data_IF_490892917665
#
_entry.id   IF_490892917665
#
_cell.length_a   1.000
_cell.length_b   1.000
_cell.length_c   1.000
_cell.angle_alpha   90.00
_cell.angle_beta   90.00
_cell.angle_gamma   90.00
#
_symmetry.space_group_name_H-M   'P 1'
#
loop_
_entity.id
_entity.type
_entity.pdbx_description
1 polymer ?
#
# COMPACT_ATOMS: atom_id res chain seq x y z
N UNK A 1 -25.09 18.00 -18.99
CA UNK A 1 -24.20 17.35 -18.27
C UNK A 1 -23.81 16.20 -17.75
N UNK A 2 -24.23 14.99 -18.39
CA UNK A 2 -23.86 13.58 -19.10
C UNK A 2 -22.36 13.80 -20.05
N UNK A 3 -22.16 14.62 -20.80
CA UNK A 3 -20.89 15.09 -21.42
C UNK A 3 -19.60 15.28 -20.25
N UNK A 4 -20.39 16.20 -19.43
CA UNK A 4 -19.62 17.01 -18.54
C UNK A 4 -18.50 15.58 -17.49
N UNK A 5 -19.50 14.90 -17.00
CA UNK A 5 -19.88 13.56 -16.36
C UNK A 5 -17.94 12.42 -17.14
N UNK A 6 -18.88 12.32 -18.64
CA UNK A 6 -17.98 11.22 -18.93
C UNK A 6 -16.62 12.06 -19.44
N UNK A 7 -16.46 12.93 -19.24
CA UNK A 7 -15.23 14.10 -19.48
C UNK A 7 -14.10 13.97 -18.11
N UNK A 8 -15.32 14.20 -16.72
CA UNK A 8 -14.47 13.44 -15.61
C UNK A 8 -13.66 12.51 -15.28
N UNK A 9 -14.87 11.44 -15.46
CA UNK A 9 -14.91 9.72 -15.41
C UNK A 9 -13.63 9.74 -16.59
N UNK A 10 -13.59 10.01 -17.23
CA UNK A 10 -12.51 9.86 -18.55
C UNK A 10 -10.85 10.31 -18.16
N UNK A 11 -10.85 11.37 -17.54
CA UNK A 11 -9.78 12.35 -16.75
C UNK A 11 -9.62 11.56 -15.46
N UNK A 12 -10.75 10.88 -14.54
CA UNK A 12 -9.71 10.33 -13.67
C UNK A 12 -9.69 8.91 -13.64
N UNK A 13 -10.07 8.15 -14.50
CA UNK A 13 -9.56 7.13 -15.53
C UNK A 13 -7.82 6.80 -16.16
N UNK A 14 -7.83 8.46 -16.27
CA UNK A 14 -6.47 8.12 -17.09
C UNK A 14 -5.17 8.84 -15.92
N UNK A 15 -5.76 9.38 -14.53
CA UNK A 15 -4.96 9.26 -13.54
C UNK A 15 -4.57 7.70 -12.79
N UNK A 16 -5.32 7.42 -12.66
CA UNK A 16 -5.24 5.78 -12.11
C UNK A 16 -4.13 4.96 -12.96
N UNK A 17 -4.56 4.09 -14.17
CA UNK A 17 -3.86 3.98 -15.19
C UNK A 17 -2.46 3.74 -14.70
N UNK A 18 -1.90 5.28 -15.15
CA UNK A 18 -0.51 5.33 -14.61
C UNK A 18 0.12 5.04 -13.43
N UNK A 19 -0.99 5.34 -12.64
CA UNK A 19 -0.46 4.81 -10.95
C UNK A 19 -0.22 3.29 -10.79
N UNK A 20 -1.30 2.66 -11.16
CA UNK A 20 -1.39 1.25 -11.39
C UNK A 20 0.18 0.77 -11.67
N UNK A 21 0.06 1.48 -13.19
CA UNK A 21 1.49 0.60 -13.52
C UNK A 21 2.80 0.72 -12.64
N UNK A 22 2.74 1.98 -12.64
CA UNK A 22 3.77 2.63 -11.27
C UNK A 22 4.26 1.78 -10.44
N UNK A 23 2.95 1.46 -9.00
CA UNK A 23 2.56 0.39 -8.56
C UNK A 23 3.26 -0.88 -8.67
N UNK A 24 3.23 -1.45 -9.70
CA UNK A 24 3.25 -2.76 -10.28
C UNK A 24 4.64 -3.00 -10.97
N UNK A 25 5.24 -1.71 -11.45
CA UNK A 25 6.42 -2.17 -11.42
C UNK A 25 7.48 -1.35 -10.30
N UNK A 26 6.49 -1.98 -8.85
CA UNK A 26 7.43 -1.00 -7.80
C UNK A 26 8.29 0.07 -7.70
N UNK A 27 7.86 0.71 -8.49
CA UNK A 27 8.44 2.58 -8.57
C UNK A 27 7.44 2.85 -7.52
N UNK A 28 8.16 2.82 -6.11
CA UNK A 28 7.23 3.78 -4.90
C UNK A 28 6.79 5.34 -4.85
N UNK A 29 6.24 5.48 -6.13
CA UNK A 29 6.41 7.18 -6.76
C UNK A 29 5.40 7.61 -6.76
N UNK A 30 4.03 6.98 -5.90
CA UNK A 30 2.34 7.02 -5.81
C UNK A 30 2.49 7.57 -4.41
N UNK A 31 1.96 8.72 -4.25
CA UNK A 31 2.08 9.20 -2.70
C UNK A 31 0.32 8.93 -2.25
N UNK A 32 0.29 8.49 -1.02
CA UNK A 32 -0.76 8.33 -0.35
C UNK A 32 -1.80 9.25 -0.16
N UNK A 33 -1.64 10.73 -0.41
CA UNK A 33 -2.26 11.76 -0.13
C UNK A 33 -3.00 12.17 -1.76
N UNK A 34 -2.37 11.80 -2.98
CA UNK A 34 -2.92 11.62 -4.24
C UNK A 34 -3.90 10.69 -4.35
N UNK A 35 -3.56 9.52 -4.32
CA UNK A 35 -4.64 8.39 -3.88
C UNK A 35 -6.14 9.03 -3.01
N UNK A 36 -5.55 9.14 -1.96
CA UNK A 36 -6.56 10.20 -1.31
C UNK A 36 -7.93 11.06 -1.32
N UNK A 37 -6.81 11.79 -1.91
CA UNK A 37 -7.55 13.20 -2.81
C UNK A 37 -8.39 12.56 -4.12
N UNK A 38 -7.94 11.53 -4.93
CA UNK A 38 -8.48 11.30 -5.93
C UNK A 38 -9.73 10.44 -5.15
N UNK A 39 -9.91 9.07 -4.28
CA UNK A 39 -10.95 8.86 -3.87
C UNK A 39 -11.50 9.86 -3.15
N UNK A 40 -11.68 11.44 -2.61
CA UNK A 40 -12.57 12.05 -1.75
C UNK A 40 -13.43 12.24 -2.88
N UNK A 41 -12.07 12.86 -3.85
CA UNK A 41 -13.18 13.45 -5.67
C UNK A 41 -14.09 12.81 -5.74
N UNK A 42 -13.91 11.18 -6.34
CA UNK A 42 -14.90 10.75 -6.93
C UNK A 42 -16.15 10.02 -6.06
N UNK A 43 -15.84 10.14 -4.72
CA UNK A 43 -17.01 9.59 -3.77
C UNK A 43 -17.68 10.93 -3.42
N UNK A 44 -17.35 11.88 -3.42
CA UNK A 44 -17.73 13.37 -3.61
C UNK A 44 -18.75 13.42 -4.76
N UNK A 45 -18.33 12.94 -5.77
CA UNK A 45 -18.85 13.20 -7.08
C UNK A 45 -20.21 12.16 -7.24
N UNK A 46 -19.81 10.68 -6.81
CA UNK A 46 -20.81 9.55 -6.62
C UNK A 46 -22.17 9.75 -5.95
N UNK A 47 -21.96 10.52 -4.44
CA UNK A 47 -23.31 11.28 -3.57
C UNK A 47 -23.75 12.41 -4.47
N UNK A 48 -23.36 13.27 -5.08
CA UNK A 48 -23.95 14.29 -5.97
C UNK A 48 -24.73 13.84 -6.79
N UNK A 49 -24.22 12.41 -7.88
CA UNK A 49 -25.22 11.74 -8.32
C UNK A 49 -26.16 10.83 -7.93
N UNK A 50 -25.88 10.36 -6.99
CA UNK A 50 -26.64 9.47 -6.73
C UNK A 50 -28.36 9.46 -6.87
N UNK A 51 -28.62 10.70 -6.26
CA UNK A 51 -30.26 11.31 -6.52
C UNK A 51 -30.82 10.90 -8.33
N UNK A 52 -29.79 11.56 -8.98
CA UNK A 52 -30.38 11.88 -10.79
C UNK A 52 -30.92 10.47 -11.15
N UNK A 53 -30.48 9.48 -11.05
CA UNK A 53 -31.52 8.16 -11.67
C UNK A 53 -32.50 7.84 -11.23
N UNK A 54 -33.07 8.25 -10.23
CA UNK A 54 -34.55 8.44 -9.63
C UNK A 54 -35.91 9.60 -10.07
N UNK A 55 -34.75 10.47 -10.48
CA UNK A 55 -35.72 11.61 -11.25
C UNK A 55 -35.35 11.28 -12.51
N UNK A 56 -34.85 10.72 -13.47
CA UNK A 56 -34.98 10.51 -14.91
C UNK A 56 -36.18 9.48 -14.99
N UNK A 57 -35.88 8.10 -13.66
CA UNK A 57 -36.51 7.45 -14.04
C UNK A 57 -37.91 7.48 -13.69
N UNK A 58 -38.47 8.69 -12.94
CA UNK A 58 -40.24 9.10 -12.56
C UNK A 58 -40.27 10.07 -14.07
N UNK A 59 -39.13 10.79 -14.22
CA UNK A 59 -39.66 11.14 -15.68
C UNK A 59 -40.47 10.29 -16.63
N UNK A 60 -39.44 9.48 -16.91
CA UNK A 60 -39.52 8.56 -18.15
C UNK A 60 -40.89 7.78 -17.68
N UNK A 61 -41.50 7.13 -16.41
CA UNK A 61 -42.09 6.45 -15.80
C UNK A 61 -43.82 7.10 -15.88
N UNK A 62 -43.96 8.44 -16.30
CA UNK A 62 -45.04 9.77 -16.21
C UNK A 62 -44.54 10.65 -17.36
N UNK A 63 -44.34 10.11 -19.11
CA UNK A 63 -44.18 11.72 -19.73
C UNK A 63 -45.13 12.53 -19.19
N UNK A 64 -45.12 13.94 -19.07
CA UNK A 64 -45.92 14.79 -19.41
C UNK A 64 -46.22 15.36 -20.77
N UNK A 65 -47.69 15.31 -21.46
CA UNK A 65 -48.25 15.36 -22.66
C UNK A 65 -47.54 16.39 -23.85
N UNK A 66 -46.43 17.32 -23.06
CA UNK A 66 -46.06 18.14 -23.76
C UNK A 66 -44.70 17.82 -24.39
N UNK A 67 -44.00 16.60 -24.05
CA UNK A 67 -43.03 16.28 -24.56
C UNK A 67 -43.11 15.50 -25.52
N UNK A 68 -42.41 15.30 -26.65
CA UNK A 68 -42.42 14.61 -27.95
C UNK A 68 -41.57 13.31 -27.76
N UNK A 69 -42.28 12.47 -28.86
CA UNK A 69 -41.64 11.15 -28.82
C UNK A 69 -40.15 10.96 -28.53
N UNK A 70 -39.42 11.73 -29.73
CA UNK A 70 -38.15 12.20 -29.94
C UNK A 70 -37.56 12.27 -28.88
N UNK A 71 -38.16 13.46 -28.10
CA UNK A 71 -37.43 14.27 -26.40
C UNK A 71 -37.40 12.88 -25.90
N UNK A 72 -38.28 11.97 -25.49
CA UNK A 72 -38.10 10.88 -24.64
C UNK A 72 -37.38 9.81 -25.19
N UNK A 73 -36.82 9.65 -26.21
CA UNK A 73 -35.87 8.96 -26.54
C UNK A 73 -34.19 9.00 -26.17
N UNK A 74 -34.15 10.49 -26.69
CA UNK A 74 -33.26 11.58 -26.12
C UNK A 74 -33.23 11.14 -24.84
N UNK A 75 -33.70 11.47 -24.37
CA UNK A 75 -33.76 11.54 -22.93
C UNK A 75 -33.41 9.83 -21.96
N UNK A 76 -34.04 9.18 -22.52
CA UNK A 76 -33.83 7.89 -22.45
C UNK A 76 -32.56 7.38 -22.65
N UNK A 77 -32.22 7.65 -23.50
CA UNK A 77 -30.25 7.57 -24.19
C UNK A 77 -29.28 8.55 -23.06
N UNK A 78 -30.20 9.57 -22.18
CA UNK A 78 -29.27 10.26 -21.56
C UNK A 78 -29.37 9.62 -20.12
N UNK A 79 -29.81 9.11 -19.81
CA UNK A 79 -30.32 8.35 -18.42
C UNK A 79 -29.61 7.06 -18.56
N UNK A 80 -29.78 6.13 -19.80
CA UNK A 80 -28.69 4.67 -19.88
C UNK A 80 -27.18 5.46 -19.51
N UNK A 81 -26.74 6.65 -20.35
CA UNK A 81 -25.40 7.45 -19.98
C UNK A 81 -25.11 7.57 -18.81
N UNK A 82 -25.93 7.93 -18.03
CA UNK A 82 -25.66 8.59 -17.25
C UNK A 82 -25.81 7.74 -15.62
N UNK A 83 -26.66 6.31 -16.41
CA UNK A 83 -26.50 5.49 -14.77
C UNK A 83 -25.02 4.31 -15.32
N UNK A 84 -24.59 4.56 -16.59
CA UNK A 84 -23.04 3.87 -16.61
C UNK A 84 -22.20 5.21 -16.33
N UNK A 85 -22.36 6.08 -16.56
CA UNK A 85 -21.51 7.09 -15.65
C UNK A 85 -21.22 7.00 -14.34
N UNK A 86 -22.34 6.93 -13.40
CA UNK A 86 -22.10 6.56 -11.98
C UNK A 86 -21.53 5.08 -11.87
N UNK A 87 -22.06 4.10 -12.55
CA UNK A 87 -21.30 2.84 -12.62
C UNK A 87 -20.04 2.89 -12.64
N UNK A 88 -19.39 3.02 -13.39
CA UNK A 88 -18.11 4.04 -13.81
C UNK A 88 -17.18 4.56 -12.49
N UNK A 89 -17.87 5.58 -12.17
CA UNK A 89 -17.17 6.17 -11.05
C UNK A 89 -17.36 5.28 -9.83
N UNK A 90 -18.30 4.32 -9.68
CA UNK A 90 -18.58 3.41 -8.31
C UNK A 90 -16.93 2.21 -8.71
N UNK A 91 -16.88 2.06 -9.64
CA UNK A 91 -15.64 1.17 -10.15
C UNK A 91 -14.24 1.41 -9.64
N UNK A 92 -14.41 2.87 -10.11
CA UNK A 92 -12.75 3.67 -9.97
C UNK A 92 -12.97 3.83 -8.49
N UNK A 93 -13.96 4.03 -7.35
CA UNK A 93 -13.83 4.14 -6.60
C UNK A 93 -13.33 3.02 -5.68
N UNK A 94 -13.41 2.00 -5.64
CA UNK A 94 -12.92 0.54 -5.36
C UNK A 94 -11.88 0.38 -6.02
N UNK A 95 -11.29 0.65 -7.11
CA UNK A 95 -9.86 0.69 -7.97
C UNK A 95 -9.27 1.16 -6.95
N UNK A 96 -9.32 2.43 -6.99
CA UNK A 96 -8.63 3.23 -6.26
C UNK A 96 -8.51 2.56 -4.89
N UNK A 97 -9.39 1.95 -3.50
CA UNK A 97 -9.22 1.19 -2.79
C UNK A 97 -8.52 0.34 -2.68
N UNK A 98 -8.47 -0.50 -3.92
CA UNK A 98 -7.74 -1.55 -4.17
C UNK A 98 -6.22 -0.86 -4.32
N UNK A 99 -5.81 0.00 -5.04
CA UNK A 99 -4.36 0.45 -4.86
C UNK A 99 -3.98 1.10 -3.36
N UNK A 100 -4.95 1.52 -2.39
CA UNK A 100 -4.28 2.20 -1.11
C UNK A 100 -4.17 0.80 -0.66
N UNK A 101 -5.28 -0.71 -0.66
CA UNK A 101 -4.51 -1.34 -0.30
C UNK A 101 -2.95 -2.32 -0.51
N UNK A 102 -2.74 -2.14 -1.47
CA UNK A 102 -1.61 -2.52 -2.12
C UNK A 102 -0.49 -2.46 -1.75
N UNK A 103 -0.64 -0.18 -1.97
CA UNK A 103 0.42 -0.04 -1.74
C UNK A 103 0.88 -0.05 0.29
N UNK A 104 -0.45 -0.09 0.74
CA UNK A 104 0.01 -0.14 2.61
C UNK A 104 0.27 -1.70 2.72
N UNK A 105 0.38 -2.52 1.88
CA UNK A 105 1.01 -3.80 1.94
C UNK A 105 1.98 -3.57 1.65
N UNK A 106 2.41 -2.93 0.63
CA UNK A 106 3.95 -2.80 0.41
C UNK A 106 4.67 -2.04 1.10
N UNK A 107 4.60 -0.92 1.92
CA UNK A 107 4.81 -0.30 3.22
C UNK A 107 5.12 -1.35 3.79
N UNK A 108 4.26 -1.71 4.47
CA UNK A 108 4.54 -3.00 5.58
C UNK A 108 5.48 -3.92 5.30
N UNK A 109 5.76 -4.55 4.06
CA UNK A 109 6.36 -5.47 3.65
C UNK A 109 7.73 -4.81 3.86
N UNK A 110 8.39 -3.82 3.45
CA UNK A 110 9.63 -2.94 3.37
C UNK A 110 9.59 -2.70 4.69
N UNK A 111 8.38 -2.22 5.98
CA UNK A 111 8.79 -2.26 7.12
C UNK A 111 9.03 -3.67 7.88
N UNK A 112 8.89 -4.59 7.52
CA UNK A 112 9.15 -5.67 8.42
C UNK A 112 10.37 -6.22 7.74
N UNK A 113 10.61 -6.08 6.42
CA UNK A 113 12.34 -6.15 6.02
C UNK A 113 13.09 -5.16 6.95
N UNK A 114 12.86 -4.03 6.95
CA UNK A 114 13.67 -3.08 7.15
C UNK A 114 14.18 -3.68 8.58
N UNK A 115 13.42 -4.11 9.57
CA UNK A 115 13.15 -4.18 11.45
C UNK A 115 13.44 -5.90 11.23
N UNK A 116 13.88 -6.63 9.92
CA UNK A 116 14.20 -7.98 10.14
C UNK A 116 15.61 -7.55 10.22
N UNK A 117 15.93 -7.02 9.39
CA UNK A 117 17.37 -6.52 8.75
C UNK A 117 18.06 -6.06 10.44
N UNK A 118 17.55 -4.90 10.96
CA UNK A 118 17.77 -4.60 12.06
C UNK A 118 18.16 -5.35 13.46
N UNK A 119 16.83 -6.00 13.43
CA UNK A 119 16.52 -7.67 14.31
C UNK A 119 17.95 -8.53 14.55
N UNK A 120 17.99 -8.49 13.04
CA UNK A 120 19.67 -9.37 12.94
C UNK A 120 20.53 -8.84 13.41
N UNK A 121 21.17 -7.47 13.02
CA UNK A 121 22.27 -7.00 13.16
C UNK A 121 22.11 -6.93 15.13
N UNK A 122 20.89 -6.70 15.83
CA UNK A 122 20.89 -5.88 17.11
C UNK A 122 21.52 -7.90 17.46
N UNK A 123 20.81 -8.66 16.93
CA UNK A 123 20.97 -10.24 17.80
C UNK A 123 22.31 -10.42 17.77
N UNK A 124 23.65 -10.27 16.43
CA UNK A 124 24.68 -10.79 16.11
C UNK A 124 25.10 -9.84 17.01
N UNK A 125 25.11 -8.42 17.07
CA UNK A 125 26.21 -7.67 17.91
C UNK A 125 25.98 -7.91 18.99
N UNK A 126 24.64 -8.16 20.06
CA UNK A 126 24.82 -8.28 21.29
C UNK A 126 25.72 -9.03 22.11
N UNK A 127 25.52 -10.32 21.77
CA UNK A 127 26.73 -11.06 22.42
C UNK A 127 27.99 -10.63 21.90
N UNK A 128 28.41 -10.42 21.05
CA UNK A 128 29.53 -9.45 20.32
C UNK A 128 29.96 -8.29 21.61
N UNK A 129 29.43 -7.41 22.11
CA UNK A 129 29.83 -6.37 22.61
C UNK A 129 29.31 -6.44 23.76
N UNK A 130 28.83 -7.86 24.53
CA UNK A 130 29.00 -7.98 26.11
C UNK A 130 30.08 -8.89 26.14
N UNK A 131 30.34 -9.64 25.73
CA UNK A 131 32.20 -10.34 25.62
C UNK A 131 33.20 -9.12 25.53
N UNK A 132 32.98 -8.44 24.48
CA UNK A 132 33.98 -6.73 24.55
C UNK A 132 34.38 -6.66 25.38
N UNK A 133 33.39 -5.98 26.23
CA UNK A 133 32.66 -5.14 27.22
C UNK A 133 33.09 -6.00 28.45
N UNK A 134 33.10 -7.40 28.68
CA UNK A 134 33.55 -7.95 29.99
C UNK A 134 34.90 -8.12 30.00
N UNK A 135 35.40 -8.14 28.68
CA UNK A 135 37.02 -8.24 28.36
C UNK A 135 37.86 -6.99 28.48
N UNK A 136 36.95 -5.95 28.20
CA UNK A 136 37.88 -4.76 28.21
C UNK A 136 37.82 -3.79 29.34
N UNK A 137 37.25 -4.80 30.28
CA UNK A 137 36.88 -4.18 31.89
C UNK A 137 38.07 -4.07 32.64
N UNK A 138 39.30 -2.85 32.74
CA UNK A 138 40.18 -3.06 33.65
C UNK A 138 40.44 -3.58 35.23
N UNK A 139 39.26 -5.07 35.85
CA UNK A 139 39.11 -5.43 36.95
C UNK A 139 39.70 -6.92 36.78
N UNK A 140 40.54 -6.85 38.21
CA UNK A 140 40.89 -7.78 38.33
C UNK A 140 40.09 -9.78 38.77
N UNK A 141 40.59 -10.37 38.15
CA UNK A 141 39.78 -11.75 38.07
C UNK A 141 39.49 -12.63 36.99
N UNK A 142 39.57 -11.68 35.80
CA UNK A 142 38.88 -12.13 34.29
C UNK A 142 39.35 -13.35 34.23
N UNK A 143 38.54 -14.62 34.26
CA UNK A 143 38.76 -15.37 33.71
C UNK A 143 40.04 -15.83 32.24
N UNK A 144 41.03 -16.71 32.67
CA UNK A 144 41.77 -16.62 31.17
C UNK A 144 42.82 -15.62 30.90
N UNK A 145 42.51 -14.39 31.18
CA UNK A 145 43.40 -13.24 31.26
C UNK A 145 44.81 -13.27 31.39
N UNK A 146 45.71 -14.27 32.07
CA UNK A 146 46.73 -14.99 32.12
C UNK A 146 47.12 -15.80 31.02
N UNK A 147 46.48 -16.41 30.59
CA UNK A 147 46.67 -17.69 29.43
C UNK A 147 46.80 -17.39 28.38
N UNK A 148 48.12 -17.55 27.74
CA UNK A 148 48.89 -17.29 26.06
C UNK A 148 47.88 -17.92 25.13
N UNK A 149 46.82 -18.27 25.46
CA UNK A 149 45.35 -18.62 24.11
C UNK A 149 44.37 -18.15 25.07
N UNK A 150 44.25 -17.40 25.78
CA UNK A 150 43.38 -16.86 26.51
C UNK A 150 41.86 -16.39 25.25
N UNK A 151 42.68 -15.41 24.15
CA UNK A 151 42.18 -14.62 23.57
C UNK A 151 41.30 -15.82 22.81
N UNK A 152 41.84 -16.77 22.00
CA UNK A 152 41.46 -17.52 21.28
C UNK A 152 40.21 -18.56 21.88
N UNK A 153 40.63 -19.18 22.97
CA UNK A 153 39.20 -19.52 23.72
C UNK A 153 37.79 -18.65 23.96
N UNK A 154 38.11 -17.54 23.42
CA UNK A 154 36.65 -16.97 23.95
C UNK A 154 36.60 -16.47 22.61
N UNK A 155 37.19 -15.77 21.48
CA UNK A 155 37.06 -15.49 20.44
C UNK A 155 36.13 -16.71 19.92
N UNK A 156 36.64 -18.03 19.34
CA UNK A 156 36.55 -19.31 18.96
C UNK A 156 35.43 -19.29 18.83
N UNK A 157 34.41 -20.10 20.33
CA UNK A 157 33.21 -19.93 20.38
C UNK A 157 32.34 -18.72 20.44
N UNK A 158 32.82 -17.21 20.21
CA UNK A 158 31.59 -16.54 20.00
C UNK A 158 31.45 -16.17 18.13
N UNK A 159 32.15 -16.35 17.29
CA UNK A 159 32.22 -16.36 16.45
C UNK A 159 31.16 -17.57 15.69
N UNK A 160 31.35 -18.74 16.60
CA UNK A 160 30.87 -19.93 15.83
C UNK A 160 29.27 -20.06 16.64
N UNK A 161 28.80 -19.21 17.78
CA UNK A 161 27.63 -18.61 18.04
C UNK A 161 26.87 -17.88 17.42
N UNK A 162 27.82 -16.93 16.60
CA UNK A 162 27.49 -15.93 16.03
C UNK A 162 26.79 -15.88 14.56
N UNK A 163 28.40 -17.35 13.57
CA UNK A 163 27.59 -18.14 12.25
C UNK A 163 26.42 -18.75 12.32
N UNK A 164 26.25 -19.48 13.58
CA UNK A 164 25.25 -20.54 14.19
C UNK A 164 23.77 -19.62 14.49
N UNK A 165 23.73 -18.67 14.56
CA UNK A 165 22.77 -17.35 15.30
C UNK A 165 22.43 -16.72 13.99
N UNK A 166 23.09 -16.61 12.93
CA UNK A 166 23.24 -16.29 11.80
C UNK A 166 22.35 -16.67 10.42
N UNK A 167 23.37 -18.42 10.52
CA UNK A 167 22.46 -19.48 9.70
C UNK A 167 20.75 -19.63 10.24
N UNK A 168 20.87 -19.70 11.74
CA UNK A 168 19.65 -20.29 11.91
C UNK A 168 18.91 -19.24 11.56
N UNK A 169 18.63 -17.83 11.78
CA UNK A 169 18.11 -16.80 11.22
C UNK A 169 17.53 -16.10 10.30
N UNK A 170 18.92 -16.52 8.90
CA UNK A 170 18.39 -16.18 7.88
C UNK A 170 17.73 -17.84 6.92
N UNK A 171 17.89 -18.84 8.10
CA UNK A 171 17.54 -19.98 7.14
C UNK A 171 15.69 -20.11 7.39
N UNK A 172 15.28 -19.23 8.38
CA UNK A 172 13.74 -19.82 8.70
C UNK A 172 13.27 -18.33 7.87
N UNK A 173 13.94 -17.99 7.06
CA UNK A 173 13.19 -16.87 5.55
C UNK A 173 13.11 -17.73 4.64
N UNK A 174 13.48 -18.86 4.20
CA UNK A 174 13.44 -19.73 3.21
C UNK A 174 11.92 -20.16 3.03
N UNK A 175 11.59 -20.46 4.25
CA UNK A 175 9.74 -21.21 4.55
C UNK A 175 8.85 -19.72 4.62
#
# INVERSE_FOLDING_TARGET
MALCMAVVVRKSTKRVTPMEERLLAKHVSVSRSELGSLRRMLVRLQRLLAPEPAAFFRLLSRPPEWIAEEELQNLQQAAEKFSAAISNTAALVERVKQLQEELAAFVNEQTNRTLFVLTVVTVLALPINLVAGLFGMNVGGIPLAQHPYGFFLVVGPLLVLTAFLAYWGLGRRRD
#
